data_IF_929199130455
#
_entry.id   IF_929199130455
#
_cell.length_a   1.000
_cell.length_b   1.000
_cell.length_c   1.000
_cell.angle_alpha   90.00
_cell.angle_beta   90.00
_cell.angle_gamma   90.00
#
_symmetry.space_group_name_H-M   'P 1'
#
loop_
_entity.id
_entity.type
_entity.pdbx_description
1 polymer ?
#
# COMPACT_ATOMS: atom_id res chain seq x y z
N UNK A 1 -14.03 26.05 5.93
CA UNK A 1 -14.26 25.83 6.45
C UNK A 1 -14.39 26.64 7.15
N UNK A 2 -15.13 26.89 7.53
CA UNK A 2 -15.23 27.67 8.40
C UNK A 2 -14.78 27.94 9.41
N UNK A 3 -14.38 27.70 9.95
CA UNK A 3 -13.57 27.75 10.26
C UNK A 3 -13.04 27.85 10.09
N UNK A 4 -12.01 28.35 9.17
CA UNK A 4 -11.71 28.45 8.61
C UNK A 4 -10.68 28.86 9.04
N UNK A 5 -10.18 27.86 9.88
CA UNK A 5 -9.53 27.38 9.75
C UNK A 5 -9.21 27.52 8.38
N UNK A 6 -7.66 27.64 8.31
CA UNK A 6 -7.61 27.21 7.07
C UNK A 6 -7.07 26.10 6.72
N UNK A 7 -7.68 25.45 5.85
CA UNK A 7 -7.73 24.60 5.04
C UNK A 7 -6.89 24.68 4.06
N UNK A 8 -5.43 24.49 4.69
CA UNK A 8 -4.45 24.53 3.36
C UNK A 8 -4.61 23.26 3.13
N UNK A 9 -4.68 22.67 2.00
CA UNK A 9 -4.46 21.38 1.36
C UNK A 9 -3.69 21.79 -0.13
N UNK A 10 -2.93 21.40 -0.13
CA UNK A 10 -2.16 21.33 -1.44
C UNK A 10 -2.60 19.72 -1.97
N UNK A 11 -3.74 19.36 -2.83
CA UNK A 11 -4.15 18.04 -3.22
C UNK A 11 -2.82 17.93 -4.03
N UNK A 12 -2.75 18.47 -5.19
CA UNK A 12 -1.69 18.49 -6.50
C UNK A 12 -0.50 17.37 -5.71
N UNK A 13 0.04 18.38 -4.68
CA UNK A 13 0.95 18.03 -3.94
C UNK A 13 1.10 16.45 -2.74
N UNK A 14 0.01 16.33 -2.31
CA UNK A 14 0.21 15.34 -1.79
C UNK A 14 -0.27 14.32 -1.94
N UNK A 15 -1.38 14.66 -3.27
CA UNK A 15 -1.67 13.16 -3.74
C UNK A 15 -0.72 11.98 -4.40
N UNK A 16 -0.29 12.42 -4.90
CA UNK A 16 0.82 11.50 -5.03
C UNK A 16 1.46 10.84 -4.46
N UNK A 17 1.92 11.92 -2.93
CA UNK A 17 2.59 11.10 -1.62
C UNK A 17 1.84 10.10 -1.06
N UNK A 18 0.93 10.46 -0.88
CA UNK A 18 -0.08 9.58 0.08
C UNK A 18 -0.55 7.96 -0.88
N UNK A 19 -0.21 8.59 -2.08
CA UNK A 19 -0.97 7.39 -2.62
C UNK A 19 0.31 6.48 -2.36
N UNK A 20 1.47 6.49 -2.84
CA UNK A 20 2.46 6.03 -2.51
C UNK A 20 2.73 5.31 -1.79
N UNK A 21 2.37 5.89 0.08
CA UNK A 21 2.52 5.60 0.81
C UNK A 21 1.11 4.36 1.12
N UNK A 22 -0.10 4.40 0.52
CA UNK A 22 -0.98 3.49 0.32
C UNK A 22 -1.07 2.37 -0.11
N UNK A 23 -0.04 2.61 -1.17
CA UNK A 23 0.50 1.47 -2.20
C UNK A 23 1.71 0.35 -0.98
N UNK A 24 2.86 1.49 -0.48
CA UNK A 24 3.27 1.01 0.58
C UNK A 24 2.71 -0.06 1.49
N UNK A 25 1.68 0.48 2.31
CA UNK A 25 0.80 0.26 3.26
C UNK A 25 -0.06 -1.87 1.86
N UNK A 26 -0.13 -1.02 1.59
CA UNK A 26 -0.97 -2.35 0.55
C UNK A 26 0.41 -3.33 0.17
N UNK A 27 1.25 -3.52 -0.31
CA UNK A 27 2.26 -4.06 -0.67
C UNK A 27 3.24 -5.05 1.06
N UNK A 28 2.76 -4.07 1.91
CA UNK A 28 3.58 -4.78 2.95
C UNK A 28 2.94 -5.95 3.88
N UNK A 29 1.67 -5.40 3.45
CA UNK A 29 0.26 -6.17 4.17
C UNK A 29 0.38 -6.88 3.73
N UNK A 30 0.51 -7.37 2.44
CA UNK A 30 -0.05 -8.34 1.63
C UNK A 30 1.17 -9.43 1.09
N UNK A 31 2.62 -8.92 1.78
CA UNK A 31 3.56 -9.34 1.55
C UNK A 31 4.40 -10.16 2.67
N UNK A 32 3.67 -9.15 3.97
CA UNK A 32 4.13 -9.56 5.53
C UNK A 32 5.14 -9.22 5.50
N UNK A 33 5.68 -7.79 5.52
CA UNK A 33 6.99 -7.34 5.32
C UNK A 33 7.32 -7.01 6.71
N UNK A 34 6.33 -6.59 7.07
CA UNK A 34 6.69 -6.11 9.26
C UNK A 34 7.07 -7.19 9.74
N UNK A 35 5.40 -7.98 9.74
CA UNK A 35 5.84 -9.23 9.77
C UNK A 35 6.70 -10.36 10.10
N UNK A 36 7.49 -10.49 9.06
CA UNK A 36 8.83 -11.15 8.90
C UNK A 36 9.50 -11.00 8.86
N UNK A 37 9.92 -9.17 9.20
CA UNK A 37 11.20 -8.62 9.46
C UNK A 37 11.13 -8.57 11.13
N UNK A 38 9.92 -8.77 11.70
CA UNK A 38 10.62 -9.05 13.25
C UNK A 38 10.15 -10.81 13.70
N UNK A 39 9.97 -11.63 12.90
CA UNK A 39 10.34 -12.87 12.86
C UNK A 39 12.01 -13.21 12.35
N UNK A 40 12.35 -12.55 11.62
CA UNK A 40 14.18 -12.43 11.16
C UNK A 40 14.88 -11.93 11.90
N UNK A 41 14.36 -10.51 12.79
CA UNK A 41 14.76 -9.82 14.11
C UNK A 41 15.04 -10.99 15.14
N UNK A 42 14.19 -11.73 15.40
CA UNK A 42 14.01 -12.47 16.40
C UNK A 42 14.66 -13.94 16.70
N UNK A 43 15.28 -13.83 15.35
CA UNK A 43 16.14 -14.91 15.25
C UNK A 43 15.90 -16.48 14.63
N UNK A 44 14.63 -16.62 14.26
CA UNK A 44 13.50 -17.45 13.65
C UNK A 44 13.92 -18.14 12.77
N UNK A 45 14.71 -17.12 11.46
CA UNK A 45 15.21 -17.81 10.22
C UNK A 45 16.44 -18.30 10.07
N UNK A 46 16.18 -19.59 10.28
CA UNK A 46 17.39 -20.36 10.98
C UNK A 46 18.03 -21.37 9.60
N UNK A 47 16.99 -21.26 8.42
CA UNK A 47 16.66 -22.13 7.30
C UNK A 47 16.07 -22.42 5.96
N UNK A 48 15.71 -22.72 5.39
CA UNK A 48 14.94 -22.10 3.96
C UNK A 48 13.58 -21.62 4.57
N UNK A 49 12.52 -20.36 4.28
CA UNK A 49 11.78 -20.02 4.18
C UNK A 49 10.59 -20.80 3.37
N UNK A 50 9.46 -21.10 4.43
CA UNK A 50 8.77 -22.44 4.41
C UNK A 50 7.26 -21.39 3.93
N UNK A 51 6.11 -22.08 3.95
CA UNK A 51 4.93 -21.52 3.10
C UNK A 51 4.37 -20.37 4.50
N UNK A 52 4.66 -21.12 5.69
CA UNK A 52 3.98 -20.22 6.65
C UNK A 52 4.47 -18.87 6.82
N UNK A 53 5.37 -18.79 6.08
CA UNK A 53 6.29 -17.09 5.82
C UNK A 53 5.62 -16.50 4.49
N UNK A 54 5.18 -17.11 3.49
CA UNK A 54 4.36 -16.65 2.39
C UNK A 54 3.58 -15.69 2.48
N UNK A 55 3.68 -14.40 2.09
CA UNK A 55 2.37 -13.25 1.99
C UNK A 55 1.47 -14.03 0.44
N UNK A 56 0.57 -12.59 0.45
CA UNK A 56 -0.16 -13.10 -0.49
C UNK A 56 0.35 -12.13 -1.99
N UNK A 57 0.34 -12.68 -3.60
CA UNK A 57 0.62 -11.79 -4.67
C UNK A 57 -0.43 -10.63 -4.19
N UNK A 58 -0.19 -9.91 -4.99
CA UNK A 58 -0.71 -8.16 -5.85
C UNK A 58 -1.13 -8.41 -6.64
N UNK A 59 0.02 -8.37 -7.71
CA UNK A 59 -0.26 -8.51 -9.23
C UNK A 59 -1.51 -8.79 -10.01
N UNK A 60 -1.96 -8.36 -10.26
CA UNK A 60 -3.25 -9.30 -11.30
C UNK A 60 -4.15 -9.95 -10.55
N UNK A 61 -4.11 -9.02 -8.94
CA UNK A 61 -5.31 -8.88 -8.26
C UNK A 61 -6.40 -8.47 -8.31
N UNK A 62 -7.66 -7.88 -7.49
CA UNK A 62 -8.78 -6.95 -7.78
C UNK A 62 -8.57 -5.91 -6.52
N UNK A 63 -8.18 -5.17 -6.96
CA UNK A 63 -8.06 -3.71 -6.00
C UNK A 63 -9.54 -3.07 -6.23
N UNK A 64 -9.99 -3.28 -4.52
CA UNK A 64 -11.61 -2.46 -4.71
C UNK A 64 -11.14 -0.89 -3.36
N UNK A 65 -11.75 -0.11 -4.52
CA UNK A 65 -11.69 1.44 -3.84
C UNK A 65 -12.65 1.83 -3.83
N UNK A 66 -12.91 2.46 -2.22
CA UNK A 66 -14.49 3.05 -1.70
C UNK A 66 -13.63 4.25 -2.06
N UNK A 67 -14.61 4.76 -2.63
CA UNK A 67 -14.07 6.67 -3.02
C UNK A 67 -13.45 6.80 -3.79
N UNK A 68 -13.15 7.35 -4.88
CA UNK A 68 -12.80 7.92 -6.44
C UNK A 68 -12.35 9.60 -6.25
N UNK A 69 -11.49 10.09 -5.24
CA UNK A 69 -11.18 11.18 -5.55
C UNK A 69 -9.98 11.11 -6.21
N UNK A 70 -9.00 12.21 -6.02
CA UNK A 70 -7.66 12.52 -6.67
C UNK A 70 -6.86 11.44 -6.09
N UNK A 71 -6.67 10.85 -4.52
CA UNK A 71 -5.56 9.79 -4.64
C UNK A 71 -6.19 8.33 -4.91
N UNK A 72 -7.82 8.24 -4.73
CA UNK A 72 -8.25 7.19 -5.24
C UNK A 72 -7.82 6.61 -6.99
N UNK A 73 -7.60 7.94 -7.79
CA UNK A 73 -7.26 7.51 -8.90
C UNK A 73 -5.76 7.22 -8.91
N UNK A 74 -4.91 8.27 -7.98
CA UNK A 74 -3.65 7.99 -8.13
C UNK A 74 -3.33 6.96 -7.79
N UNK A 75 -4.25 5.89 -6.76
CA UNK A 75 -4.06 4.75 -6.60
C UNK A 75 -4.18 3.71 -7.52
N UNK A 76 -5.20 4.05 -8.09
CA UNK A 76 -5.75 3.16 -9.28
C UNK A 76 -4.91 3.07 -10.21
N UNK A 77 -4.26 3.98 -10.80
CA UNK A 77 -3.07 4.30 -11.80
C UNK A 77 -1.97 3.64 -11.52
N UNK A 78 -1.24 3.55 -9.84
CA UNK A 78 0.02 2.79 -9.92
C UNK A 78 -0.78 1.01 -10.23
N UNK A 79 -1.84 1.17 -9.22
CA UNK A 79 -2.62 -0.27 -8.94
C UNK A 79 -2.85 -1.06 -10.60
N UNK A 80 -3.30 -0.34 -11.22
CA UNK A 80 -3.50 -0.93 -12.56
C UNK A 80 -2.40 -1.22 -13.73
N UNK A 81 -1.67 -0.10 -13.73
CA UNK A 81 -0.73 0.32 -14.45
C UNK A 81 0.48 -0.31 -13.80
N UNK A 82 0.89 -0.14 -12.83
CA UNK A 82 2.17 -0.92 -12.07
C UNK A 82 2.19 -2.59 -11.94
N UNK A 83 0.90 -3.22 -11.49
CA UNK A 83 0.91 -4.18 -11.08
C UNK A 83 -0.33 -5.18 -11.59
N UNK A 84 -1.15 -4.85 -12.36
CA UNK A 84 -1.74 -4.80 -13.59
C UNK A 84 -2.94 -5.26 -12.80
N UNK A 85 -3.62 -5.08 -11.85
CA UNK A 85 -4.27 -5.03 -11.11
C UNK A 85 -5.97 -4.42 -11.78
N UNK A 86 -6.98 -5.30 -11.90
CA UNK A 86 -8.19 -4.86 -12.72
C UNK A 86 -8.96 -3.52 -12.66
#
# INVERSE_FOLDING_TARGET
NARRVLLMHTPTVLTETVADTVMALVLSTARRVVEVAERVKAGEWTKSIGPDWFGTDVHHKTLGIVGMGRIGMALAQRAHFGFGMP
#
